data_IF_655180954061
#
_entry.id   IF_655180954061
#
_cell.length_a   1.000
_cell.length_b   1.000
_cell.length_c   1.000
_cell.angle_alpha   90.00
_cell.angle_beta   90.00
_cell.angle_gamma   90.00
#
_symmetry.space_group_name_H-M   'P 1'
#
loop_
_entity.id
_entity.type
_entity.pdbx_description
1 polymer ?
#
# COMPACT_ATOMS: atom_id res chain seq x y z
N UNK A 1 4.60 -2.49 18.74
CA UNK A 1 3.89 -3.79 17.85
C UNK A 1 5.67 -4.36 17.84
N UNK A 2 6.04 -5.70 17.67
CA UNK A 2 8.14 -5.71 17.40
C UNK A 2 8.28 -6.42 16.12
N UNK A 3 7.45 -7.29 15.23
CA UNK A 3 7.35 -7.63 14.06
C UNK A 3 5.89 -7.43 13.55
N UNK A 4 6.21 -7.41 11.72
CA UNK A 4 5.26 -6.91 10.70
C UNK A 4 5.07 -8.31 10.11
N UNK A 5 4.15 -8.89 9.65
CA UNK A 5 4.24 -9.72 8.33
C UNK A 5 3.03 -9.27 7.48
N UNK A 6 3.38 -8.95 6.01
CA UNK A 6 2.69 -8.33 5.12
C UNK A 6 1.11 -9.26 4.72
N UNK A 7 1.88 -10.96 5.14
CA UNK A 7 0.48 -11.17 4.97
C UNK A 7 -0.84 -11.74 5.91
N UNK A 8 -0.35 -11.13 7.06
CA UNK A 8 -1.18 -10.76 8.33
C UNK A 8 -1.67 -9.51 8.66
N UNK A 9 -2.95 -8.96 8.43
CA UNK A 9 -3.32 -7.36 8.86
C UNK A 9 -2.81 -7.27 10.26
N UNK A 10 -2.14 -6.19 10.44
CA UNK A 10 -1.82 -5.53 11.94
C UNK A 10 -3.00 -5.18 12.94
N UNK A 11 -2.79 -5.23 13.79
CA UNK A 11 -3.96 -4.48 14.86
C UNK A 11 -4.02 -3.04 14.31
N UNK A 12 -5.11 -2.22 13.48
CA UNK A 12 -5.19 -0.98 13.70
C UNK A 12 -4.66 -0.23 14.68
N UNK A 13 -4.97 -0.15 15.91
CA UNK A 13 -4.53 0.96 16.65
C UNK A 13 -2.96 0.92 17.06
N UNK A 14 -2.63 -0.62 17.18
CA UNK A 14 -1.23 -0.69 17.35
C UNK A 14 -0.18 -0.30 16.28
N UNK A 15 -0.78 -0.49 15.32
CA UNK A 15 0.05 -0.07 13.81
C UNK A 15 -0.24 1.81 13.88
N UNK A 16 -0.86 2.25 13.92
CA UNK A 16 -1.01 3.78 13.90
C UNK A 16 -0.37 4.26 15.18
N UNK A 17 -0.19 3.53 16.51
CA UNK A 17 0.55 4.19 17.42
C UNK A 17 2.20 4.10 17.34
N UNK A 18 2.64 3.30 16.48
CA UNK A 18 4.26 3.53 15.93
C UNK A 18 4.66 4.73 15.31
N UNK A 19 5.55 5.20 15.56
CA UNK A 19 6.52 6.22 14.53
C UNK A 19 6.19 5.71 13.17
N UNK A 20 6.59 6.52 12.51
CA UNK A 20 6.89 6.32 10.78
C UNK A 20 7.74 5.81 10.63
N UNK A 21 9.20 5.68 10.91
CA UNK A 21 10.34 5.48 10.70
C UNK A 21 10.39 3.63 11.36
N UNK A 22 9.49 3.58 12.51
CA UNK A 22 9.22 2.35 13.25
C UNK A 22 9.02 1.44 12.03
N UNK A 23 7.63 1.70 11.75
CA UNK A 23 6.72 1.44 10.71
C UNK A 23 7.52 0.94 9.45
N UNK A 24 8.55 2.05 9.06
CA UNK A 24 9.25 1.26 7.93
C UNK A 24 10.39 0.85 8.34
N UNK A 25 10.91 0.64 9.72
CA UNK A 25 11.28 -0.29 9.59
C UNK A 25 11.36 -1.78 9.85
N UNK A 26 10.24 -2.28 10.39
CA UNK A 26 9.21 -2.93 10.70
C UNK A 26 9.37 -4.05 9.03
N UNK A 27 8.78 -3.02 7.99
CA UNK A 27 8.69 -3.37 6.62
C UNK A 27 10.11 -4.17 5.82
N UNK A 28 10.87 -3.37 6.37
CA UNK A 28 12.11 -3.22 6.04
C UNK A 28 12.50 -4.47 6.38
N UNK A 29 12.83 -4.71 7.45
CA UNK A 29 13.00 -6.21 8.34
C UNK A 29 12.46 -7.35 7.85
N UNK A 30 11.04 -7.19 7.66
CA UNK A 30 10.47 -8.39 7.49
C UNK A 30 10.96 -8.88 5.46
N UNK A 31 11.38 -7.85 4.74
CA UNK A 31 12.27 -8.31 3.50
C UNK A 31 13.38 -8.82 4.00
N UNK A 32 14.30 -8.36 4.73
CA UNK A 32 15.24 -9.07 5.08
C UNK A 32 15.42 -10.14 5.39
N UNK A 33 14.28 -10.68 6.16
CA UNK A 33 14.56 -11.98 7.18
C UNK A 33 13.85 -12.49 6.06
N UNK A 34 13.22 -12.84 5.14
CA UNK A 34 12.34 -13.45 4.03
C UNK A 34 13.52 -13.62 3.11
N UNK A 35 14.89 -13.12 3.27
CA UNK A 35 15.56 -13.27 1.81
C UNK A 35 15.10 -12.65 0.57
N UNK A 36 14.53 -11.56 0.45
CA UNK A 36 13.67 -10.80 -0.42
C UNK A 36 15.00 -9.66 -1.14
N UNK A 37 15.69 -10.01 -1.94
CA UNK A 37 16.42 -8.69 -2.22
C UNK A 37 15.75 -7.86 -3.26
N UNK A 38 15.39 -6.93 -2.91
CA UNK A 38 14.77 -5.57 -3.12
C UNK A 38 15.96 -4.47 -3.77
N UNK A 39 15.77 -3.96 -4.85
CA UNK A 39 16.23 -2.64 -5.25
C UNK A 39 15.27 -1.04 -4.41
N UNK A 40 15.85 -0.51 -3.55
CA UNK A 40 16.02 0.31 -2.24
C UNK A 40 14.68 0.21 -2.15
N UNK A 41 15.64 -0.90 -0.97
CA UNK A 41 14.24 -1.23 0.14
C UNK A 41 13.52 -0.22 0.96
N UNK A 42 14.23 0.98 1.29
CA UNK A 42 13.47 2.18 1.85
C UNK A 42 12.56 2.51 1.37
N UNK A 43 12.44 2.41 -0.28
CA UNK A 43 11.35 2.89 -0.87
C UNK A 43 10.13 2.38 -0.90
N UNK A 44 10.57 0.94 -0.69
CA UNK A 44 9.61 -0.02 -0.89
C UNK A 44 8.68 -0.24 0.46
N UNK A 45 9.67 -0.34 1.52
CA UNK A 45 8.81 -0.14 2.67
C UNK A 45 8.27 1.03 3.31
N UNK A 46 8.54 2.36 2.84
CA UNK A 46 7.74 3.41 2.88
C UNK A 46 6.27 3.27 2.12
N UNK A 47 6.41 2.67 0.75
CA UNK A 47 4.94 2.43 0.24
C UNK A 47 3.95 1.55 0.82
N UNK A 48 4.82 0.49 1.29
CA UNK A 48 3.82 -0.55 2.00
C UNK A 48 3.04 0.17 3.81
N UNK A 49 4.24 1.00 4.23
CA UNK A 49 4.00 1.55 5.40
C UNK A 49 2.79 2.63 4.50
N UNK A 50 2.88 3.66 3.79
CA UNK A 50 1.80 4.49 3.46
C UNK A 50 0.77 3.92 3.09
N UNK A 51 0.37 2.44 2.54
CA UNK A 51 -0.82 1.48 1.83
C UNK A 51 -1.35 0.97 3.51
N UNK A 52 -0.26 0.64 4.22
CA UNK A 52 -0.83 -0.15 5.65
C UNK A 52 -1.56 0.83 6.42
N UNK A 53 -1.01 2.52 6.65
CA UNK A 53 -1.59 3.02 7.25
C UNK A 53 -2.97 3.94 6.55
N UNK A 54 -3.54 3.61 5.39
CA UNK A 54 -4.56 3.90 4.51
C UNK A 54 -5.28 2.70 5.04
N UNK A 55 -4.89 1.23 5.02
CA UNK A 55 -6.15 0.17 5.35
C UNK A 55 -6.71 0.57 6.94
N UNK A 56 -5.29 1.11 7.67
CA UNK A 56 -5.44 1.03 9.49
C UNK A 56 -6.24 2.33 9.26
N UNK A 57 -6.99 3.39 8.96
CA UNK A 57 -7.54 4.50 8.48
C UNK A 57 -9.31 3.99 8.46
N UNK A 58 -8.93 3.08 7.91
CA UNK A 58 -10.55 2.20 7.87
C UNK A 58 -11.09 2.95 6.45
N UNK A 59 -12.79 3.65 6.98
CA UNK A 59 -13.15 3.76 6.28
C UNK A 59 -13.27 5.71 5.30
N UNK A 60 -11.80 5.87 5.89
CA UNK A 60 -11.44 7.34 5.92
C UNK A 60 -11.32 6.99 4.31
N UNK A 61 -10.52 5.87 4.00
CA UNK A 61 -10.04 6.03 2.27
C UNK A 61 -10.54 4.63 1.66
N UNK A 62 -11.09 4.60 0.18
CA UNK A 62 -11.13 3.12 -0.31
C UNK A 62 -10.29 2.22 0.01
N UNK A 63 -9.37 2.61 0.37
CA UNK A 63 -7.91 1.47 0.35
C UNK A 63 -8.39 0.39 1.03
N UNK A 64 -8.75 0.26 2.22
CA UNK A 64 -9.17 -1.12 3.26
C UNK A 64 -10.27 -1.92 1.99
N UNK A 65 -11.46 -1.26 1.72
CA UNK A 65 -12.11 -2.08 0.96
C UNK A 65 -11.57 -2.65 -0.39
N UNK A 66 -10.58 -1.78 -0.84
CA UNK A 66 -10.08 -2.07 -1.94
C UNK A 66 -9.14 -3.27 -2.21
N UNK A 67 -8.32 -3.34 -0.97
CA UNK A 67 -7.73 -4.89 -0.58
C UNK A 67 -8.17 -6.02 -0.54
N UNK A 68 -9.65 -5.74 0.50
CA UNK A 68 -10.93 -6.94 0.86
C UNK A 68 -11.19 -7.65 -0.55
N UNK A 69 -11.55 -6.46 -1.31
CA UNK A 69 -12.05 -6.69 -2.50
C UNK A 69 -10.52 -7.34 -3.85
N UNK A 70 -9.81 -7.11 -3.80
CA UNK A 70 -8.21 -7.91 -4.48
C UNK A 70 -7.96 -9.53 -3.53
N UNK A 71 -8.32 -8.97 -2.25
CA UNK A 71 -8.06 -10.41 -1.66
C UNK A 71 -9.21 -11.78 -1.79
N UNK A 72 -10.60 -11.24 -2.36
CA UNK A 72 -11.43 -11.99 -2.40
C UNK A 72 -11.74 -12.20 -4.00
N UNK A 73 -10.75 -11.51 -4.69
CA UNK A 73 -10.06 -11.76 -5.95
C UNK A 73 -8.80 -12.82 -6.44
N UNK A 74 -8.59 -13.63 -5.38
CA UNK A 74 -7.02 -14.25 -5.19
C UNK A 74 -6.34 -13.87 -5.01
N UNK A 75 -5.90 -12.51 -4.82
CA UNK A 75 -4.94 -11.90 -3.95
C UNK A 75 -3.78 -12.54 -2.70
N UNK A 76 -3.05 -12.72 -2.35
CA UNK A 76 -2.49 -12.51 -1.01
C UNK A 76 -2.57 -11.46 -0.72
N UNK A 77 -2.41 -10.91 0.47
CA UNK A 77 -2.25 -9.34 1.53
C UNK A 77 -1.38 -8.68 1.12
N UNK A 78 -0.17 -9.45 0.33
CA UNK A 78 1.03 -8.92 0.57
C UNK A 78 1.00 -8.17 -0.94
N UNK A 79 0.11 -9.17 -1.94
CA UNK A 79 0.29 -8.89 -3.33
C UNK A 79 -0.99 -7.68 -3.70
N UNK A 80 -1.71 -7.57 -2.70
CA UNK A 80 -3.21 -6.38 -2.61
C UNK A 80 -2.29 -5.28 -2.41
N UNK A 81 -1.10 -5.21 -1.07
CA UNK A 81 -0.61 -4.10 -0.90
C UNK A 81 0.58 -3.57 -1.98
N UNK A 82 1.03 -4.55 -2.49
CA UNK A 82 1.70 -4.47 -3.72
C UNK A 82 0.90 -3.45 -4.76
N UNK A 83 -0.10 -4.48 -5.75
CA UNK A 83 -1.44 -3.85 -6.45
C UNK A 83 -1.82 -2.33 -6.25
N UNK A 84 -2.38 -2.07 -4.98
CA UNK A 84 -2.62 -0.34 -4.08
C UNK A 84 -1.20 0.47 -4.15
N UNK A 85 0.21 -0.06 -3.80
CA UNK A 85 1.07 0.80 -3.90
C UNK A 85 1.27 1.42 -5.27
N UNK A 86 1.42 -0.10 -6.31
CA UNK A 86 1.66 0.49 -7.97
C UNK A 86 0.59 1.89 -8.35
N UNK A 87 -0.58 2.05 -8.02
CA UNK A 87 -1.47 2.24 -8.41
C UNK A 87 -0.87 3.88 -7.80
N UNK A 88 -0.49 4.05 -6.04
CA UNK A 88 0.07 5.28 -5.42
C UNK A 88 1.29 5.83 -6.48
N UNK A 89 1.93 4.86 -6.15
CA UNK A 89 3.27 5.45 -6.82
C UNK A 89 2.99 6.20 -8.67
N UNK A 90 2.11 5.78 -9.13
CA UNK A 90 1.73 6.07 -10.96
C UNK A 90 0.78 7.68 -9.85
N UNK A 91 -0.13 7.54 -9.31
CA UNK A 91 -0.19 9.09 -9.12
C UNK A 91 0.67 9.60 -8.19
N UNK A 92 1.67 10.09 -7.90
CA UNK A 92 2.44 10.55 -7.35
C UNK A 92 3.37 11.08 -8.24
N UNK A 93 3.84 10.58 -9.24
CA UNK A 93 4.32 10.27 -10.33
C UNK A 93 3.92 11.29 -11.05
N UNK A 94 2.43 11.07 -11.44
CA UNK A 94 1.24 12.37 -12.44
C UNK A 94 1.25 13.22 -11.95
N UNK A 95 1.00 13.32 -10.28
CA UNK A 95 0.86 14.98 -10.48
C UNK A 95 1.87 15.75 -9.57
N UNK A 96 3.46 15.22 -9.61
CA UNK A 96 4.70 15.77 -10.19
C UNK A 96 4.97 16.27 -11.34
N UNK A 97 4.20 16.05 -12.11
CA UNK A 97 4.34 16.20 -13.68
C UNK A 97 3.22 17.09 -14.34
N UNK A 98 2.21 16.72 -13.28
CA UNK A 98 0.91 18.11 -14.44
C UNK A 98 0.51 19.04 -13.31
N UNK A 99 0.15 20.29 -13.65
CA UNK A 99 -0.24 20.74 -13.07
C UNK A 99 -1.46 20.63 -12.16
N UNK A 100 -1.85 20.35 -11.18
CA UNK A 100 -3.06 20.10 -10.41
C UNK A 100 -4.43 20.73 -11.02
N UNK A 101 -5.27 20.32 -10.76
CA UNK A 101 -6.61 20.94 -11.15
C UNK A 101 -7.26 21.73 -9.76
N UNK A 102 -8.56 21.93 -9.55
CA UNK A 102 -8.71 22.77 -8.49
C UNK A 102 -9.85 21.49 -8.38
N UNK A 103 -9.50 21.01 -7.18
CA UNK A 103 -10.09 19.85 -6.40
C UNK A 103 -9.44 19.32 -5.15
N UNK A 104 -10.12 17.92 -4.59
CA UNK A 104 -9.16 17.16 -4.12
C UNK A 104 -7.89 16.13 -4.67
N UNK A 105 -6.98 16.45 -4.52
CA UNK A 105 -5.55 15.92 -5.57
C UNK A 105 -5.94 14.24 -5.10
N UNK A 106 -6.83 13.92 -4.40
CA UNK A 106 -6.56 12.30 -4.22
C UNK A 106 -7.58 11.64 -5.17
N UNK A 107 -8.47 12.52 -6.06
CA UNK A 107 -9.62 12.42 -7.09
C UNK A 107 -9.42 11.38 -8.07
N UNK A 108 -7.81 11.25 -8.47
CA UNK A 108 -7.41 10.42 -9.26
C UNK A 108 -6.88 9.09 -8.79
N UNK A 109 -6.09 9.34 -7.68
CA UNK A 109 -6.23 7.95 -6.78
C UNK A 109 -7.11 7.30 -6.94
N UNK A 110 -8.31 7.47 -5.96
CA UNK A 110 -9.42 6.61 -5.88
C UNK A 110 -10.16 6.57 -6.93
N UNK A 111 -10.26 6.95 -8.30
CA UNK A 111 -10.54 6.92 -9.20
C UNK A 111 -9.99 5.69 -9.90
N UNK A 112 -8.60 5.52 -10.18
CA UNK A 112 -7.48 4.03 -10.49
C UNK A 112 -7.82 2.95 -9.31
N UNK A 113 -7.65 3.13 -8.14
CA UNK A 113 -8.38 2.39 -7.19
C UNK A 113 -9.32 1.08 -7.84
N UNK A 114 -10.58 2.30 -7.90
CA UNK A 114 -11.72 2.16 -7.95
C UNK A 114 -11.62 0.57 -9.43
N UNK A 115 -10.97 1.37 -10.24
CA UNK A 115 -10.75 0.24 -11.70
C UNK A 115 -9.72 -0.86 -11.31
N UNK A 116 -9.15 -1.21 -10.19
CA UNK A 116 -7.76 -1.95 -9.93
C UNK A 116 -8.99 -3.24 -9.84
N UNK A 117 -8.17 -4.19 -10.21
CA UNK A 117 -8.67 -5.74 -10.03
C UNK A 117 -7.69 -6.74 -9.81
N UNK A 118 -7.39 -7.73 -9.78
CA UNK A 118 -6.16 -9.30 -9.33
C UNK A 118 -5.95 -9.09 -10.99
N UNK A 119 -7.10 -9.55 -12.05
CA UNK A 119 -6.56 -9.61 -13.21
C UNK A 119 -5.61 -9.24 -14.06
N UNK A 120 -5.96 -7.25 -13.79
CA UNK A 120 -5.07 -6.45 -14.31
C UNK A 120 -3.74 -6.62 -13.61
N UNK A 121 -4.09 -6.70 -12.19
CA UNK A 121 -2.01 -6.77 -11.42
C UNK A 121 -1.52 -8.03 -12.00
N UNK A 122 -1.90 -8.83 -11.78
CA UNK A 122 -1.45 -10.16 -12.26
C UNK A 122 -1.20 -10.03 -14.43
N UNK A 123 -1.29 -9.26 -14.64
CA UNK A 123 -0.72 -9.06 -15.94
C UNK A 123 -0.10 -7.89 -16.30
N UNK A 124 0.24 -7.26 -15.33
CA UNK A 124 1.35 -6.06 -14.97
C UNK A 124 2.70 -6.45 -14.42
N UNK A 125 2.90 -7.64 -14.55
CA UNK A 125 4.30 -7.98 -13.39
C UNK A 125 4.25 -9.07 -14.94
#
# INVERSE_FOLDING_TARGET
>A
MDHYNPLHAPDPAEWLELDEQERIGLVADYHDEAGIDLPNVKVHATMHAIVENQIALGDETPVRLKARQLMAQGLDRHEAIHAIASVLIKHIYDITKKPQGVGDPNQGYYAALRRLNARKWLRSG
#
